data_IF_697778103313
#
_entry.id   IF_697778103313
#
_cell.length_a   1.000
_cell.length_b   1.000
_cell.length_c   1.000
_cell.angle_alpha   90.00
_cell.angle_beta   90.00
_cell.angle_gamma   90.00
#
_symmetry.space_group_name_H-M   'P 1'
#
loop_
_entity.id
_entity.type
_entity.pdbx_description
1 polymer ?
#
# COMPACT_ATOMS: atom_id res chain seq x y z
N UNK A 1 -13.44 4.66 21.06
CA UNK A 1 -12.55 3.84 20.06
C UNK A 1 -13.39 4.15 19.03
N UNK A 2 -12.87 5.36 17.74
CA UNK A 2 -13.02 5.08 16.51
C UNK A 2 -12.80 4.79 15.94
N UNK A 3 -13.06 3.12 15.27
CA UNK A 3 -12.76 2.51 14.27
C UNK A 3 -12.31 2.82 13.04
N UNK A 4 -11.35 2.11 13.48
CA UNK A 4 -10.58 2.35 11.63
C UNK A 4 -11.32 2.26 10.19
N UNK A 5 -10.84 3.46 9.53
CA UNK A 5 -12.34 3.93 8.39
C UNK A 5 -11.96 2.51 7.43
N UNK A 6 -10.95 1.22 7.23
CA UNK A 6 -11.22 0.50 6.40
C UNK A 6 -10.91 -0.97 7.52
N UNK A 7 -11.79 -1.17 8.52
CA UNK A 7 -12.05 -2.09 9.25
C UNK A 7 -12.86 -2.65 8.90
N UNK A 8 -12.64 -4.26 8.54
CA UNK A 8 -13.64 -4.84 8.10
C UNK A 8 -14.69 -5.18 9.42
N UNK A 9 -15.46 -4.38 9.13
CA UNK A 9 -16.66 -4.51 10.09
C UNK A 9 -17.04 -5.66 10.28
N UNK A 10 -17.35 -5.80 11.99
CA UNK A 10 -17.57 -7.54 12.07
C UNK A 10 -19.05 -8.11 11.90
N UNK A 11 -19.29 -7.63 11.08
CA UNK A 11 -20.53 -8.37 9.88
C UNK A 11 -20.03 -9.30 9.07
N UNK A 12 -20.45 -10.47 8.94
CA UNK A 12 -19.98 -11.68 8.03
C UNK A 12 -19.93 -10.58 6.80
N UNK A 13 -18.59 -10.79 6.06
CA UNK A 13 -18.89 -9.91 4.99
C UNK A 13 -19.60 -10.72 3.57
N UNK A 14 -20.50 -10.47 3.46
CA UNK A 14 -21.45 -10.98 2.56
C UNK A 14 -20.05 -10.46 0.73
N UNK A 15 -19.90 -12.19 0.63
CA UNK A 15 -19.28 -12.15 -0.63
C UNK A 15 -19.96 -11.83 -2.18
N UNK A 16 -19.92 -10.44 -2.62
CA UNK A 16 -20.74 -10.51 -3.76
C UNK A 16 -19.65 -10.58 -4.85
N UNK A 17 -20.29 -11.62 -5.74
CA UNK A 17 -19.49 -11.60 -7.24
C UNK A 17 -19.99 -11.02 -8.46
N UNK A 18 -19.28 -10.43 -8.92
CA UNK A 18 -19.19 -9.70 -9.96
C UNK A 18 -18.98 -10.25 -11.47
N UNK A 19 -19.92 -10.85 -12.19
CA UNK A 19 -19.27 -11.24 -13.63
C UNK A 19 -18.69 -10.35 -14.54
N UNK A 20 -17.81 -10.40 -15.32
CA UNK A 20 -17.36 -9.85 -16.20
C UNK A 20 -17.79 -10.00 -17.13
N UNK A 21 -19.09 -9.59 -17.90
CA UNK A 21 -19.90 -9.83 -19.42
C UNK A 21 -19.40 -8.81 -20.36
N UNK A 22 -19.06 -7.68 -19.73
CA UNK A 22 -19.32 -6.38 -20.42
C UNK A 22 -17.54 -6.42 -20.57
N UNK A 23 -17.43 -5.36 -22.24
CA UNK A 23 -15.98 -4.93 -22.53
C UNK A 23 -15.35 -4.09 -21.47
N UNK A 24 -16.14 -3.36 -20.36
CA UNK A 24 -15.81 -2.57 -19.73
C UNK A 24 -16.68 -2.57 -18.26
N UNK A 25 -16.11 -2.72 -17.16
CA UNK A 25 -16.88 -2.40 -15.69
C UNK A 25 -16.09 -1.21 -14.54
N UNK A 26 -16.98 -0.32 -14.86
CA UNK A 26 -16.93 0.54 -13.61
C UNK A 26 -17.16 0.62 -12.30
N UNK A 27 -16.20 0.79 -11.67
CA UNK A 27 -16.77 0.90 -9.91
C UNK A 27 -16.30 2.25 -9.21
N UNK A 28 -17.40 2.78 -8.91
CA UNK A 28 -17.56 4.28 -8.12
C UNK A 28 -18.28 4.12 -6.99
N UNK A 29 -18.70 5.19 -6.52
CA UNK A 29 -19.46 5.78 -5.34
C UNK A 29 -20.97 6.33 -5.70
N UNK A 30 -20.75 6.66 -7.15
CA UNK A 30 -22.25 7.52 -7.43
C UNK A 30 -22.59 6.76 -9.02
N UNK A 31 -21.66 6.52 -9.48
CA UNK A 31 -21.04 6.08 -11.06
C UNK A 31 -20.77 4.61 -11.27
N UNK A 32 -21.39 4.07 -12.13
CA UNK A 32 -20.67 2.69 -13.02
C UNK A 32 -21.46 1.15 -12.83
N UNK A 33 -21.16 0.16 -12.94
CA UNK A 33 -21.60 -1.02 -12.99
C UNK A 33 -22.07 -1.05 -11.85
N UNK A 34 -20.85 -0.87 -10.66
CA UNK A 34 -20.41 -1.32 -9.38
C UNK A 34 -20.63 -0.23 -8.68
N UNK A 35 -21.65 0.20 -7.86
CA UNK A 35 -21.75 1.12 -7.37
C UNK A 35 -22.15 1.25 -6.00
N UNK A 36 -21.41 1.61 -5.02
CA UNK A 36 -20.83 1.30 -3.53
C UNK A 36 -21.23 2.85 -2.53
N UNK A 37 -22.57 2.87 -2.87
CA UNK A 37 -23.07 4.41 -1.99
C UNK A 37 -22.64 5.02 -0.80
N UNK A 38 -22.32 3.93 -0.20
CA UNK A 38 -21.90 3.81 1.86
C UNK A 38 -20.67 4.06 1.89
N UNK A 39 -19.62 4.13 0.65
CA UNK A 39 -18.35 3.96 0.82
C UNK A 39 -17.39 5.37 0.86
N UNK A 40 -17.57 6.53 1.96
CA UNK A 40 -17.17 7.84 1.62
C UNK A 40 -15.70 7.44 0.89
N UNK A 41 -14.86 6.57 1.16
CA UNK A 41 -13.35 6.74 0.81
C UNK A 41 -13.56 6.15 -0.64
N UNK A 42 -14.46 6.14 -1.74
CA UNK A 42 -14.45 6.10 -3.29
C UNK A 42 -15.01 7.59 -3.96
N UNK A 43 -14.25 7.96 -4.96
CA UNK A 43 -14.20 8.73 -5.88
C UNK A 43 -15.64 8.40 -6.77
N UNK A 44 -16.82 9.04 -6.96
CA UNK A 44 -17.90 8.89 -8.17
C UNK A 44 -17.54 7.88 -8.89
N UNK A 45 -16.39 8.24 -9.40
CA UNK A 45 -15.72 7.02 -10.38
C UNK A 45 -14.20 6.98 -9.96
N UNK A 46 -14.44 5.37 -9.71
CA UNK A 46 -12.98 5.57 -8.81
C UNK A 46 -12.00 4.50 -10.19
N UNK A 47 -12.51 2.98 -10.46
CA UNK A 47 -12.07 2.43 -11.38
C UNK A 47 -12.55 1.84 -12.16
N UNK A 48 -12.15 1.61 -13.62
CA UNK A 48 -12.17 0.60 -14.45
C UNK A 48 -11.52 -0.78 -14.77
N UNK A 49 -12.39 -1.65 -14.86
CA UNK A 49 -12.03 -2.98 -15.37
C UNK A 49 -12.33 -3.01 -16.63
N UNK A 50 -11.32 -3.81 -17.87
CA UNK A 50 -11.54 -3.85 -18.98
C UNK A 50 -10.81 -4.74 -19.78
N UNK A 51 -11.34 -5.14 -21.17
CA UNK A 51 -10.57 -6.63 -21.72
C UNK A 51 -9.50 -5.41 -22.58
N UNK A 52 -8.81 -6.41 -22.65
CA UNK A 52 -7.41 -5.69 -23.41
C UNK A 52 -6.95 -7.11 -24.42
N UNK A 53 -7.33 -7.76 -24.84
CA UNK A 53 -7.25 -9.43 -25.93
C UNK A 53 -7.50 -10.31 -24.81
N UNK A 54 -6.74 -11.01 -24.14
CA UNK A 54 -7.21 -11.70 -23.24
C UNK A 54 -6.75 -11.30 -21.89
N UNK A 55 -6.82 -10.29 -21.68
CA UNK A 55 -5.96 -9.50 -20.40
C UNK A 55 -6.86 -8.87 -19.99
N UNK A 56 -7.48 -8.68 -18.85
CA UNK A 56 -7.99 -7.53 -17.64
C UNK A 56 -7.61 -7.09 -17.07
N UNK A 57 -7.40 -5.61 -17.54
CA UNK A 57 -7.05 -4.54 -16.84
C UNK A 57 -7.45 -3.50 -15.74
N UNK A 58 -6.57 -3.73 -14.78
CA UNK A 58 -7.52 -2.58 -13.76
C UNK A 58 -6.93 -0.91 -14.31
N UNK A 59 -7.54 -0.11 -14.28
CA UNK A 59 -7.38 1.22 -14.45
C UNK A 59 -7.81 2.11 -13.36
N UNK A 60 -6.84 3.19 -12.36
CA UNK A 60 -7.32 4.27 -11.50
C UNK A 60 -8.08 5.45 -12.34
N UNK A 61 -9.20 5.51 -11.92
CA UNK A 61 -10.03 7.02 -12.86
C UNK A 61 -9.42 8.15 -12.10
N UNK A 62 -8.24 7.99 -11.75
CA UNK A 62 -7.89 9.33 -11.54
C UNK A 62 -8.66 9.81 -9.62
N UNK A 63 -8.83 8.68 -8.98
CA UNK A 63 -9.15 8.65 -8.09
C UNK A 63 -8.16 9.20 -6.46
N UNK A 64 -9.32 9.91 -5.74
CA UNK A 64 -8.57 10.66 -4.63
C UNK A 64 -7.66 9.39 -3.63
N UNK A 65 -8.43 8.51 -3.40
CA UNK A 65 -7.53 7.67 -2.97
C UNK A 65 -6.97 6.34 -3.28
N UNK A 66 -6.98 6.65 -4.73
CA UNK A 66 -6.44 5.36 -5.73
C UNK A 66 -6.74 3.51 -5.24
N UNK A 67 -5.89 3.19 -6.17
CA UNK A 67 -6.24 1.86 -5.68
C UNK A 67 -4.85 0.92 -4.93
N UNK A 68 -5.02 -0.32 -4.32
CA UNK A 68 -4.07 -0.54 -4.19
C UNK A 68 -4.16 -2.19 -4.14
N UNK A 69 -2.79 -2.52 -4.80
CA UNK A 69 -2.71 -3.83 -5.18
C UNK A 69 -2.06 -4.81 -4.07
N UNK A 70 -2.62 -6.07 -3.80
CA UNK A 70 -1.48 -7.09 -2.86
C UNK A 70 -0.61 -7.35 -3.38
N UNK A 71 0.52 -7.57 -2.87
CA UNK A 71 1.50 -7.57 -3.38
C UNK A 71 1.49 -9.45 -3.22
N UNK A 72 2.17 -9.66 -4.20
CA UNK A 72 2.50 -11.18 -4.40
C UNK A 72 4.29 -11.75 -4.51
N UNK A 73 4.68 -10.81 -4.66
CA UNK A 73 6.12 -10.95 -4.84
C UNK A 73 6.96 -9.67 -4.15
N UNK A 74 8.21 -9.34 -4.06
CA UNK A 74 8.75 -8.44 -3.59
C UNK A 74 8.83 -7.16 -4.89
N UNK A 75 8.36 -6.40 -4.88
CA UNK A 75 8.36 -4.75 -5.58
C UNK A 75 9.20 -3.63 -5.00
N UNK A 76 9.66 -3.30 -6.17
CA UNK A 76 10.88 -2.39 -6.38
C UNK A 76 9.90 -1.25 -6.10
N UNK A 77 10.32 0.28 -4.75
CA UNK A 77 9.75 0.97 -4.49
C UNK A 77 10.44 2.39 -4.82
N UNK A 78 9.32 3.12 -5.45
CA UNK A 78 9.92 5.08 -6.20
C UNK A 78 9.65 5.64 -5.04
N UNK A 79 10.05 6.96 -5.36
CA UNK A 79 10.17 8.10 -4.33
C UNK A 79 8.22 8.79 -4.36
N UNK A 80 7.56 8.45 -2.96
CA UNK A 80 6.14 8.95 -3.44
C UNK A 80 5.25 7.94 -2.95
N UNK A 81 6.00 6.59 -3.22
CA UNK A 81 4.79 5.21 -3.33
C UNK A 81 4.22 5.03 -2.07
N UNK A 82 2.56 4.74 -1.95
CA UNK A 82 1.96 4.87 -0.65
C UNK A 82 2.12 2.97 -0.92
N UNK A 83 2.19 2.76 0.39
CA UNK A 83 1.88 2.04 1.10
C UNK A 83 0.68 1.55 2.28
N UNK A 84 0.11 -0.07 2.12
CA UNK A 84 -0.90 -0.50 2.74
C UNK A 84 -0.29 -1.70 3.53
N UNK A 85 0.16 -0.92 4.79
CA UNK A 85 0.59 -2.10 5.80
C UNK A 85 -0.77 -2.33 7.00
N UNK A 86 -1.22 -3.59 7.25
CA UNK A 86 -2.11 -3.56 8.63
C UNK A 86 -3.10 -2.27 7.83
N UNK A 87 -3.45 -1.82 8.92
CA UNK A 87 -4.12 -0.74 8.53
C UNK A 87 -3.68 0.42 8.53
N UNK A 88 -2.20 0.68 8.52
CA UNK A 88 -0.77 1.71 8.12
C UNK A 88 -0.65 2.19 7.03
N UNK A 89 -1.49 3.78 6.50
CA UNK A 89 -0.94 4.24 5.18
C UNK A 89 0.33 4.58 5.28
N UNK A 90 1.45 4.41 4.68
CA UNK A 90 2.70 4.86 5.04
C UNK A 90 3.20 5.28 3.74
N UNK A 91 3.76 6.53 3.56
CA UNK A 91 4.12 7.29 2.27
C UNK A 91 6.19 6.68 2.60
N UNK A 92 6.57 6.28 0.82
CA UNK A 92 8.01 5.98 1.11
C UNK A 92 8.16 7.15 0.41
N UNK A 93 9.56 7.83 1.07
CA UNK A 93 9.98 8.99 0.44
C UNK A 93 11.76 9.23 0.62
N UNK A 94 12.21 9.56 -0.43
CA UNK A 94 13.93 9.55 -0.63
C UNK A 94 14.37 11.11 -0.16
N UNK A 95 14.93 10.68 0.60
CA UNK A 95 15.39 12.19 1.49
C UNK A 95 16.44 13.03 0.43
N UNK A 96 16.36 14.19 0.33
CA UNK A 96 17.21 15.15 -0.20
C UNK A 96 18.52 15.33 -0.04
N UNK A 97 19.50 16.02 -0.54
CA UNK A 97 20.75 16.25 -0.22
C UNK A 97 20.53 17.20 0.86
N UNK A 98 19.31 18.24 0.69
CA UNK A 98 19.23 19.65 2.09
C UNK A 98 18.56 18.71 3.12
N UNK A 99 18.18 17.34 3.08
CA UNK A 99 17.97 16.54 4.45
C UNK A 99 19.72 16.09 5.29
N UNK A 100 20.72 16.14 4.76
CA UNK A 100 21.84 15.15 5.17
C UNK A 100 22.32 16.30 6.04
N UNK A 101 22.78 15.27 7.13
CA UNK A 101 23.83 15.97 8.30
C UNK A 101 24.70 17.36 7.84
N UNK A 102 24.26 17.85 8.75
CA UNK A 102 25.49 19.06 8.77
C UNK A 102 26.73 18.93 9.24
N UNK A 103 27.34 18.01 9.84
CA UNK A 103 28.34 17.39 10.06
C UNK A 103 28.61 18.22 11.69
N UNK A 104 29.73 17.51 12.29
CA UNK A 104 29.94 18.13 13.71
C UNK A 104 29.61 19.30 13.89
N UNK A 105 28.94 19.96 14.89
CA UNK A 105 28.46 21.29 15.14
C UNK A 105 29.82 21.72 16.69
N UNK A 106 30.53 22.89 16.41
CA UNK A 106 31.47 23.26 17.82
C UNK A 106 30.73 24.52 18.39
N UNK A 107 31.10 24.81 19.98
CA UNK A 107 30.92 26.33 20.28
C UNK A 107 32.26 26.32 20.95
N UNK A 108 32.50 27.79 20.58
CA UNK A 108 33.54 28.36 20.99
C UNK A 108 34.83 26.89 20.70
N UNK A 109 35.22 26.81 19.63
CA UNK A 109 36.20 26.15 18.66
C UNK A 109 36.17 24.52 19.62
N UNK A 110 34.94 24.36 20.27
CA UNK A 110 35.16 23.06 20.89
C UNK A 110 34.15 21.77 20.31
N UNK A 111 34.23 20.43 19.95
CA UNK A 111 33.80 20.24 19.18
C UNK A 111 32.02 19.59 20.60
N UNK A 112 30.88 19.46 20.09
CA UNK A 112 29.51 19.17 21.40
C UNK A 112 29.26 17.65 21.22
N UNK A 113 29.58 17.20 22.23
CA UNK A 113 29.25 15.65 22.45
C UNK A 113 27.71 15.51 21.98
N UNK A 114 27.46 14.62 21.46
CA UNK A 114 25.82 13.94 20.38
C UNK A 114 26.09 12.68 20.25
N UNK A 115 24.60 12.16 20.00
CA UNK A 115 24.50 10.97 19.41
C UNK A 115 25.14 10.69 18.06
N UNK A 116 26.26 10.13 17.71
CA UNK A 116 26.61 9.63 16.33
C UNK A 116 25.84 9.58 15.48
N UNK A 117 25.87 10.58 13.91
CA UNK A 117 24.82 10.67 12.96
C UNK A 117 24.95 9.31 11.84
N UNK A 118 23.44 8.30 12.02
CA UNK A 118 23.68 7.21 10.85
C UNK A 118 22.72 7.75 9.83
N UNK A 119 23.41 7.73 8.49
CA UNK A 119 23.16 8.06 7.56
C UNK A 119 21.47 7.55 6.86
N UNK A 120 20.76 9.13 6.69
CA UNK A 120 19.41 8.49 6.66
C UNK A 120 19.18 8.34 5.23
N UNK A 121 18.83 7.56 3.85
CA UNK A 121 18.49 7.64 2.83
C UNK A 121 17.43 7.67 2.62
N UNK A 122 16.01 6.86 3.30
CA UNK A 122 14.65 7.45 3.00
C UNK A 122 14.05 7.07 4.58
N UNK A 123 12.44 7.74 4.23
CA UNK A 123 11.44 7.31 5.61
C UNK A 123 10.75 7.13 4.92
N UNK A 124 9.77 6.66 6.00
CA UNK A 124 8.25 6.05 5.55
C UNK A 124 7.47 7.29 6.39
N UNK A 125 6.81 8.09 5.95
CA UNK A 125 5.87 8.90 6.22
C UNK A 125 4.31 8.03 6.84
N UNK A 126 4.34 8.26 8.16
CA UNK A 126 2.65 7.69 8.30
C UNK A 126 1.61 8.90 8.44
N UNK A 127 0.94 8.50 7.34
CA UNK A 127 -0.80 9.67 7.56
C UNK A 127 -2.08 8.74 8.07
N UNK A 128 -2.64 10.32 8.53
CA UNK A 128 -4.07 9.85 8.94
C UNK A 128 -4.82 9.78 7.95
N UNK A 129 -6.41 9.70 8.70
CA UNK A 129 -7.44 10.19 7.76
C UNK A 129 -7.81 11.55 7.82
N UNK A 130 -7.25 12.60 8.87
CA UNK A 130 -7.11 13.73 8.14
C UNK A 130 -6.21 14.58 7.27
N UNK A 131 -5.46 13.70 6.59
CA UNK A 131 -4.51 13.45 5.41
C UNK A 131 -3.23 14.55 5.78
N UNK A 132 -3.22 14.24 7.07
CA UNK A 132 -1.85 15.02 7.75
C UNK A 132 -1.16 13.71 8.30
N UNK A 133 0.45 14.50 7.88
CA UNK A 133 1.66 13.14 8.62
C UNK A 133 1.71 13.35 9.87
N UNK A 134 1.56 12.18 10.61
CA UNK A 134 1.96 12.12 12.20
C UNK A 134 2.97 11.62 12.76
N UNK A 135 3.55 10.91 12.06
CA UNK A 135 4.89 9.91 12.55
C UNK A 135 6.10 9.71 10.83
N UNK A 136 7.12 9.86 11.80
CA UNK A 136 8.03 9.76 10.65
C UNK A 136 9.15 8.67 11.08
N UNK A 137 9.10 7.61 9.90
CA UNK A 137 10.46 6.82 10.32
C UNK A 137 11.56 6.40 9.37
N UNK A 138 12.38 6.99 10.10
CA UNK A 138 13.79 6.46 9.08
C UNK A 138 14.25 5.58 8.93
N UNK A 139 14.36 5.01 7.17
CA UNK A 139 15.14 3.48 6.87
C UNK A 139 16.84 4.07 7.16
N UNK A 140 17.53 3.51 7.38
CA UNK A 140 19.09 3.19 7.65
C UNK A 140 19.44 2.03 7.62
N UNK A 141 18.86 0.92 7.68
CA UNK A 141 19.47 -0.29 7.65
C UNK A 141 19.10 -0.76 6.63
N UNK A 142 20.00 -2.09 6.47
CA UNK A 142 19.92 -2.99 5.20
C UNK A 142 18.59 -3.50 5.03
N UNK A 143 18.11 -3.92 5.71
CA UNK A 143 16.39 -3.93 6.18
C UNK A 143 16.17 -3.85 7.58
N UNK A 144 14.85 -3.31 7.02
CA UNK A 144 13.90 -2.48 8.18
C UNK A 144 12.11 -3.45 7.90
N UNK A 145 11.86 -3.82 9.48
CA UNK A 145 10.67 -5.16 9.68
C UNK A 145 10.16 -3.75 10.19
N UNK A 146 8.31 -4.40 9.76
CA UNK A 146 7.27 -3.70 10.08
C UNK A 146 6.34 -4.40 10.29
N UNK A 147 6.21 -4.28 11.51
CA UNK A 147 4.80 -5.12 12.91
C UNK A 147 4.40 -5.23 13.49
N UNK A 148 3.49 -5.71 14.15
CA UNK A 148 2.58 -5.86 15.39
C UNK A 148 3.49 -5.64 16.81
N UNK A 149 4.38 -6.50 16.74
CA UNK A 149 4.72 -7.02 17.87
C UNK A 149 6.45 -7.05 17.76
N UNK A 150 7.09 -7.45 16.69
CA UNK A 150 8.75 -7.63 16.06
C UNK A 150 8.57 -7.13 14.66
N UNK A 151 9.70 -5.94 15.03
CA UNK A 151 10.42 -5.59 14.14
C UNK A 151 11.05 -3.74 14.44
N UNK A 152 11.45 -3.30 13.25
CA UNK A 152 12.16 -2.14 13.55
C UNK A 152 11.64 -1.05 13.83
N UNK A 153 9.82 -0.83 13.28
CA UNK A 153 8.77 -0.27 13.08
C UNK A 153 7.89 -1.05 13.87
N UNK A 154 7.11 -0.62 14.90
CA UNK A 154 6.05 -1.64 15.43
C UNK A 154 4.56 -0.45 15.66
N UNK A 155 3.89 -1.25 15.05
CA UNK A 155 2.50 -0.89 15.50
C UNK A 155 1.90 -1.58 16.34
N UNK A 156 1.52 -1.74 17.84
CA UNK A 156 1.30 -2.33 18.59
C UNK A 156 -0.31 -2.70 18.51
N UNK A 157 -1.09 -1.64 18.30
CA UNK A 157 -2.55 -1.27 18.28
C UNK A 157 -3.32 -1.79 16.90
N UNK A 158 -2.39 -2.07 15.70
CA UNK A 158 -3.03 -2.23 14.97
C UNK A 158 -3.08 -4.17 14.80
N UNK A 159 -4.44 -3.98 14.94
CA UNK A 159 -4.93 -5.97 14.66
C UNK A 159 -4.81 -6.33 13.59
N UNK A 160 -4.68 -5.42 12.66
CA UNK A 160 -4.89 -6.37 10.84
C UNK A 160 -2.91 -6.49 10.70
N UNK A 161 -2.14 -6.36 11.48
CA UNK A 161 -0.75 -6.31 11.68
C UNK A 161 -0.52 -8.08 11.84
N UNK A 162 0.51 -8.65 11.14
CA UNK A 162 1.33 -9.56 11.72
C UNK A 162 2.00 -9.30 12.86
N UNK A 163 2.51 -10.16 13.50
CA UNK A 163 3.80 -10.02 14.33
C UNK A 163 5.19 -9.61 13.62
N UNK A 164 5.54 -10.11 12.82
CA UNK A 164 5.87 -9.39 11.19
C UNK A 164 5.56 -8.96 10.05
N UNK A 165 5.15 -8.21 9.77
CA UNK A 165 4.57 -8.13 8.35
C UNK A 165 4.91 -7.54 6.96
N UNK A 166 5.64 -6.77 7.34
CA UNK A 166 6.70 -6.72 6.07
C UNK A 166 7.92 -6.21 6.25
N UNK A 167 8.87 -5.84 5.22
CA UNK A 167 10.50 -5.80 5.38
C UNK A 167 10.67 -4.47 3.75
N UNK A 168 11.21 -3.83 4.54
CA UNK A 168 11.87 -2.90 3.50
C UNK A 168 13.25 -3.08 3.01
N UNK A 169 13.90 -3.59 2.19
CA UNK A 169 15.08 -3.94 2.15
C UNK A 169 15.72 -3.22 1.15
N UNK A 170 16.88 -2.64 1.52
CA UNK A 170 17.43 -2.10 0.69
C UNK A 170 18.89 -1.89 0.10
N UNK A 171 18.91 -2.35 -1.22
CA UNK A 171 20.24 -2.33 -1.97
C UNK A 171 21.24 -1.38 -2.16
N UNK A 172 22.04 -0.70 -1.43
CA UNK A 172 22.86 0.42 -1.07
C UNK A 172 23.87 0.38 -2.34
N UNK A 173 24.15 -0.75 -2.90
CA UNK A 173 25.26 -0.60 -3.82
C UNK A 173 24.50 0.25 -5.51
N UNK A 174 23.14 -0.21 -5.46
CA UNK A 174 22.50 0.07 -6.97
C UNK A 174 21.19 1.58 -6.16
N UNK A 175 21.52 1.59 -4.95
CA UNK A 175 20.45 2.82 -4.61
C UNK A 175 18.59 2.22 -4.80
N UNK A 176 18.51 0.59 -4.81
CA UNK A 176 17.62 0.54 -4.93
C UNK A 176 16.80 -0.02 -3.63
N UNK A 177 15.26 0.14 -3.72
CA UNK A 177 14.58 -0.07 -2.33
C UNK A 177 13.31 -1.40 -3.00
N UNK A 178 13.04 -1.94 -1.59
CA UNK A 178 11.79 -3.44 -2.15
C UNK A 178 11.26 -3.28 -1.07
N UNK A 179 10.15 -3.69 -1.11
CA UNK A 179 9.13 -3.63 -0.39
C UNK A 179 8.41 -5.49 -0.25
N UNK A 180 8.59 -5.90 0.60
CA UNK A 180 8.44 -7.45 0.86
C UNK A 180 7.67 -7.56 1.87
N UNK A 181 6.31 -8.64 1.43
CA UNK A 181 5.78 -9.05 2.70
C UNK A 181 6.01 -10.60 2.86
N UNK A 182 5.81 -10.68 4.36
CA UNK A 182 6.82 -11.55 4.95
C UNK A 182 5.61 -12.70 5.41
N UNK A 183 4.89 -12.91 4.84
CA UNK A 183 3.81 -14.15 4.84
C UNK A 183 2.66 -13.52 5.69
N UNK A 184 2.46 -12.13 5.36
CA UNK A 184 1.28 -11.58 6.43
C UNK A 184 0.22 -12.35 6.18
N UNK A 185 -0.44 -12.02 7.60
CA UNK A 185 -2.17 -12.83 7.26
C UNK A 185 -3.13 -11.80 6.16
N UNK A 186 -3.39 -10.70 6.28
CA UNK A 186 -3.59 -9.68 4.96
C UNK A 186 -3.28 -9.35 4.28
N UNK A 187 -1.81 -9.19 4.21
CA UNK A 187 -1.20 -8.92 2.84
C UNK A 187 -0.87 -7.67 2.97
N UNK A 188 0.50 -7.26 2.71
CA UNK A 188 0.83 -5.76 2.07
C UNK A 188 0.52 -5.38 0.62
N UNK A 189 0.05 -4.40 0.68
CA UNK A 189 -0.06 -3.58 -0.60
C UNK A 189 0.35 -2.16 -1.48
N UNK A 190 0.69 -1.99 -2.27
CA UNK A 190 0.79 -0.96 -2.81
C UNK A 190 0.07 0.16 -3.82
N UNK A 191 -0.31 1.12 -3.76
CA UNK A 191 -1.21 2.00 -4.54
C UNK A 191 -0.66 2.11 -5.46
N UNK A 192 -1.21 1.79 -6.90
CA UNK A 192 -1.01 2.44 -8.20
C UNK A 192 -1.87 3.21 -8.95
N UNK A 193 -0.80 3.85 -10.16
CA UNK A 193 -1.66 5.10 -10.69
C UNK A 193 -1.75 4.30 -12.24
N UNK A 194 -3.03 5.16 -12.86
CA UNK A 194 -2.98 4.50 -14.26
C UNK A 194 -3.26 2.67 -14.41
N UNK A 195 -2.57 2.33 -15.32
CA UNK A 195 -3.67 0.76 -15.64
C UNK A 195 -2.35 -0.65 -15.55
N UNK A 196 -2.85 -1.40 -14.64
CA UNK A 196 -2.66 -2.66 -14.30
C UNK A 196 -3.01 -4.09 -14.91
N UNK A 197 -2.40 -4.55 -15.60
CA UNK A 197 -3.08 -6.14 -15.96
C UNK A 197 -3.22 -6.74 -14.61
N UNK A 198 -4.27 -7.50 -14.42
CA UNK A 198 -4.67 -7.84 -13.50
C UNK A 198 -4.12 -9.68 -13.79
N UNK A 199 -4.03 -11.30 -12.91
CA UNK A 199 -3.56 -12.08 -13.07
C UNK A 199 -4.42 -12.82 -12.34
N UNK A 200 -5.00 -14.00 -12.98
CA UNK A 200 -6.02 -14.82 -11.66
C UNK A 200 -5.62 -14.98 -10.10
N UNK A 201 -6.25 -14.41 -9.43
CA UNK A 201 -5.82 -14.37 -7.80
C UNK A 201 -5.43 -13.39 -7.25
N UNK A 202 -5.35 -12.05 -8.37
CA UNK A 202 -5.22 -10.95 -7.70
C UNK A 202 -5.76 -10.09 -6.80
N UNK A 203 -5.38 -9.89 -5.76
CA UNK A 203 -6.24 -8.63 -4.81
C UNK A 203 -5.70 -7.37 -5.03
N UNK A 204 -7.35 -6.34 -4.75
CA UNK A 204 -7.10 -5.20 -4.53
C UNK A 204 -8.00 -4.60 -3.97
N UNK A 205 -7.47 -3.34 -3.53
CA UNK A 205 -8.58 -2.53 -2.68
C UNK A 205 -9.13 -1.21 -3.40
N UNK A 206 -9.86 -0.91 -3.35
CA UNK A 206 -10.74 0.39 -3.84
C UNK A 206 -12.03 0.65 -2.67
N UNK A 207 -11.38 1.87 -2.03
CA UNK A 207 -11.98 2.37 -0.88
C UNK A 207 -12.01 1.31 0.20
N UNK A 208 -13.00 0.38 0.57
CA UNK A 208 -13.13 0.13 1.75
C UNK A 208 -13.39 -1.54 1.26
N UNK A 209 -13.48 -1.99 -0.15
CA UNK A 209 -13.54 -2.67 -0.64
C UNK A 209 -12.28 -4.06 -0.68
N UNK A 210 -12.36 -4.75 -0.69
CA UNK A 210 -11.50 -5.51 -1.18
C UNK A 210 -11.88 -6.44 -2.52
N UNK A 211 -11.15 -6.94 -3.18
CA UNK A 211 -11.97 -7.08 -4.67
C UNK A 211 -10.29 -8.51 -5.16
N UNK A 212 -11.61 -9.50 -5.53
CA UNK A 212 -10.35 -10.46 -5.92
C UNK A 212 -10.53 -10.52 -7.66
N UNK A 213 -9.76 -10.94 -8.53
CA UNK A 213 -9.76 -11.44 -10.04
C UNK A 213 -9.58 -12.82 -9.82
N UNK A 214 -11.03 -13.62 -10.20
CA UNK A 214 -10.68 -15.00 -10.91
C UNK A 214 -11.14 -15.26 -12.05
N UNK A 215 -10.38 -15.56 -12.49
CA UNK A 215 -10.92 -16.50 -13.97
C UNK A 215 -11.88 -17.01 -14.20
N UNK A 216 -13.18 -17.16 -15.27
CA UNK A 216 -14.06 -17.94 -15.23
C UNK A 216 -13.48 -19.45 -15.40
N UNK A 217 -14.03 -20.49 -15.00
CA UNK A 217 -13.22 -21.76 -14.49
C UNK A 217 -14.07 -21.99 -16.29
N UNK A 218 -12.79 -22.67 -17.00
CA UNK A 218 -13.47 -22.94 -18.43
C UNK A 218 -14.75 -24.41 -18.58
N UNK A 219 -15.82 -23.52 -19.24
CA UNK A 219 -16.28 -24.68 -19.51
C UNK A 219 -16.07 -25.56 -20.33
N UNK A 220 -15.75 -26.91 -19.34
CA UNK A 220 -15.03 -28.11 -20.34
C UNK A 220 -16.71 -28.23 -21.08
N UNK A 221 -16.07 -27.91 -22.48
CA UNK A 221 -16.81 -28.21 -23.29
C UNK A 221 -16.27 -30.04 -23.58
N UNK A 222 -17.66 -30.55 -22.54
CA UNK A 222 -18.10 -32.46 -22.96
C UNK A 222 -18.38 -32.84 -24.29
N UNK A 223 -18.20 -32.77 -25.07
CA UNK A 223 -18.12 -33.63 -26.55
C UNK A 223 -18.63 -35.02 -26.66
#
# INVERSE_FOLDING_TARGET
RREAPWSPSSRTAATARYALQDEQIDIGREEGNIVLSDDPYLSPRHARLRFRGDAVVLRDLESVNGIYLRLRETVDLADGDMLLVGQQVLRFELLSEMELPLGPATQHGVMLFGTPETPRIARLAQYTTEGVCRDVHYLYRDETVIGREQGDIVFTDDPFMSRRHAAIVIDRANRRFALRDLGSSNGTAVRFRGERALRPGDQFRVGRHLFRFEAAEGGGQTT
#
